data_IF_164858126657
#
_entry.id   IF_164858126657
#
_cell.length_a   1.000
_cell.length_b   1.000
_cell.length_c   1.000
_cell.angle_alpha   90.00
_cell.angle_beta   90.00
_cell.angle_gamma   90.00
#
_symmetry.space_group_name_H-M   'P 1'
#
loop_
_entity.id
_entity.type
_entity.pdbx_description
1 polymer ?
#
# COMPACT_ATOMS: atom_id res chain seq x y z
N UNK A 1 12.95 4.74 -14.33
CA UNK A 1 13.18 4.75 -16.05
C UNK A 1 11.32 4.05 -16.31
N UNK A 2 10.20 3.90 -17.13
CA UNK A 2 9.14 2.76 -17.30
C UNK A 2 9.62 2.11 -18.77
N UNK A 3 10.70 2.68 -19.30
CA UNK A 3 10.91 1.50 -20.41
C UNK A 3 11.64 0.47 -19.99
N UNK A 4 12.92 0.53 -19.16
CA UNK A 4 13.85 -0.32 -18.78
C UNK A 4 12.82 -1.04 -17.82
N UNK A 5 11.80 -1.00 -16.94
CA UNK A 5 10.73 -1.44 -16.37
C UNK A 5 9.90 -2.65 -17.67
N UNK A 6 9.78 -2.00 -18.31
CA UNK A 6 8.92 -2.66 -19.67
C UNK A 6 9.86 -4.03 -20.06
N UNK A 7 11.20 -3.42 -20.13
CA UNK A 7 12.09 -4.42 -21.07
C UNK A 7 12.63 -5.52 -20.50
N UNK A 8 12.73 -5.34 -18.87
CA UNK A 8 12.79 -6.30 -18.16
C UNK A 8 11.91 -7.22 -17.72
N UNK A 9 10.61 -6.60 -17.79
CA UNK A 9 9.25 -7.53 -17.23
C UNK A 9 9.28 -8.40 -19.17
N UNK A 10 9.55 -8.17 -19.77
CA UNK A 10 9.47 -8.85 -21.18
C UNK A 10 10.61 -9.89 -21.49
N UNK A 11 11.35 -9.24 -20.82
CA UNK A 11 12.30 -10.71 -20.67
C UNK A 11 12.14 -11.98 -19.84
N UNK A 12 11.18 -11.82 -19.25
CA UNK A 12 11.11 -13.30 -17.99
C UNK A 12 9.71 -13.48 -18.47
N UNK A 13 9.55 -14.36 -18.99
CA UNK A 13 7.68 -14.80 -18.90
C UNK A 13 7.35 -15.50 -17.90
N UNK A 14 8.16 -15.11 -17.14
CA UNK A 14 7.00 -15.96 -16.01
C UNK A 14 7.16 -14.68 -14.91
N UNK A 15 7.32 -13.70 -15.51
CA UNK A 15 6.92 -12.15 -14.31
C UNK A 15 5.60 -11.93 -15.30
N UNK A 16 4.54 -11.37 -14.80
CA UNK A 16 3.32 -10.99 -14.47
C UNK A 16 3.14 -9.40 -14.58
N UNK A 17 3.52 -8.82 -13.44
CA UNK A 17 3.75 -7.70 -13.23
C UNK A 17 5.02 -6.79 -12.24
N UNK A 18 5.38 -5.41 -12.33
CA UNK A 18 6.13 -5.04 -12.42
C UNK A 18 5.81 -4.09 -11.29
N UNK A 19 6.65 -3.33 -10.33
CA UNK A 19 6.77 -2.34 -9.76
C UNK A 19 8.10 -1.62 -9.62
N UNK A 20 8.34 -0.14 -9.63
CA UNK A 20 9.65 0.36 -9.71
C UNK A 20 9.71 0.48 -7.57
N UNK A 21 10.19 0.07 -7.29
CA UNK A 21 10.24 0.68 -5.63
C UNK A 21 9.95 2.04 -5.15
N UNK A 22 8.61 2.09 -4.35
CA UNK A 22 7.99 2.85 -4.09
C UNK A 22 9.18 3.51 -3.30
N UNK A 23 9.30 5.03 -2.76
CA UNK A 23 10.21 6.20 -1.32
C UNK A 23 9.03 6.82 -1.02
N UNK A 24 9.22 7.47 0.06
CA UNK A 24 7.92 7.90 0.78
C UNK A 24 8.69 9.12 0.84
N UNK A 25 8.24 10.43 0.91
CA UNK A 25 9.49 11.81 0.90
C UNK A 25 8.67 11.80 2.33
N UNK A 26 9.91 12.42 3.44
CA UNK A 26 9.50 12.81 4.32
C UNK A 26 8.61 13.74 5.04
N UNK A 27 7.33 13.75 5.52
CA UNK A 27 5.84 14.91 5.57
C UNK A 27 7.07 16.01 6.27
N UNK A 28 6.96 16.91 6.40
CA UNK A 28 6.82 18.14 7.42
C UNK A 28 6.25 17.96 8.61
N UNK A 29 5.21 17.38 8.51
CA UNK A 29 4.86 16.63 10.49
C UNK A 29 5.50 15.85 11.09
N UNK A 30 6.42 16.13 12.33
CA UNK A 30 7.01 15.46 12.96
C UNK A 30 6.38 14.25 13.52
N UNK A 31 4.81 14.25 13.90
CA UNK A 31 3.85 12.66 14.37
C UNK A 31 4.11 12.02 13.00
N UNK A 32 3.66 12.88 11.46
CA UNK A 32 3.39 11.63 10.58
C UNK A 32 4.93 11.32 10.13
N UNK A 33 6.08 11.89 10.16
CA UNK A 33 7.45 11.29 10.46
C UNK A 33 7.52 9.96 11.47
N UNK A 34 7.25 9.84 12.60
CA UNK A 34 7.03 8.85 13.57
C UNK A 34 6.27 7.59 13.18
N UNK A 35 5.32 7.78 12.67
CA UNK A 35 4.38 6.86 11.86
C UNK A 35 5.22 6.07 11.05
N UNK A 36 5.86 7.03 9.76
CA UNK A 36 6.62 6.23 9.45
C UNK A 36 7.43 5.51 9.30
N UNK A 37 8.44 6.20 10.13
CA UNK A 37 9.44 5.36 11.18
C UNK A 37 9.44 3.30 11.80
N UNK A 38 8.15 3.44 11.91
CA UNK A 38 7.56 1.95 12.35
C UNK A 38 6.75 1.87 11.10
N UNK A 39 6.22 2.47 10.30
CA UNK A 39 5.58 1.70 9.05
C UNK A 39 6.50 1.32 7.73
N UNK A 40 7.70 1.92 7.74
CA UNK A 40 8.92 1.58 7.03
C UNK A 40 9.58 -0.15 7.66
N UNK A 41 9.17 -0.49 8.71
CA UNK A 41 8.97 -1.91 9.53
C UNK A 41 8.30 -3.00 9.28
N UNK A 42 7.60 -2.49 8.48
CA UNK A 42 6.23 -3.54 8.11
C UNK A 42 6.66 -4.42 7.23
N UNK A 43 5.92 -5.61 7.20
CA UNK A 43 6.20 -6.82 6.13
C UNK A 43 5.48 -5.99 4.83
N UNK A 44 4.38 -5.54 4.86
CA UNK A 44 3.93 -4.98 3.50
C UNK A 44 5.08 -3.85 2.79
N UNK A 45 6.32 -3.35 3.74
CA UNK A 45 7.11 -2.57 3.31
C UNK A 45 7.91 -3.79 2.60
N UNK A 46 8.31 -4.60 3.14
CA UNK A 46 9.30 -5.77 3.23
C UNK A 46 9.41 -6.48 2.06
N UNK A 47 8.64 -6.84 1.15
CA UNK A 47 8.11 -7.75 0.36
C UNK A 47 7.63 -7.66 -0.73
N UNK A 48 7.88 -6.99 -2.10
CA UNK A 48 7.82 -7.18 -3.27
C UNK A 48 6.66 -6.17 -3.56
N UNK A 49 6.38 -4.88 -3.01
CA UNK A 49 5.40 -4.40 -3.00
C UNK A 49 5.05 -3.96 -4.19
N UNK A 50 4.12 -3.90 -4.92
CA UNK A 50 3.17 -3.37 -6.18
C UNK A 50 1.72 -2.84 -6.17
N UNK A 51 1.84 -1.42 -6.67
CA UNK A 51 0.84 -0.58 -6.22
C UNK A 51 1.43 0.59 -6.17
N UNK A 52 0.29 1.29 -5.49
CA UNK A 52 0.64 2.24 -4.39
C UNK A 52 0.67 3.26 -5.23
N UNK A 53 0.50 3.52 -6.51
CA UNK A 53 0.55 4.76 -7.43
C UNK A 53 1.10 4.39 -9.16
N UNK A 54 2.07 3.46 -9.29
CA UNK A 54 2.88 3.08 -10.45
C UNK A 54 2.63 1.45 -10.64
N UNK A 55 2.06 0.73 -11.68
CA UNK A 55 2.53 -0.68 -11.82
C UNK A 55 2.80 -1.39 -13.39
N UNK A 56 3.05 -2.34 -13.83
CA UNK A 56 3.11 -2.60 -15.14
C UNK A 56 2.44 -3.80 -15.05
N UNK A 57 1.71 -4.46 -16.50
CA UNK A 57 1.49 -6.24 -16.34
C UNK A 57 1.76 -6.20 -18.02
N UNK A 58 2.37 -7.49 -17.89
CA UNK A 58 2.83 -8.04 -18.95
C UNK A 58 1.25 -8.34 -20.20
N UNK A 59 1.33 -8.84 -20.89
CA UNK A 59 0.18 -9.30 -21.48
C UNK A 59 -0.53 -10.79 -21.10
N UNK A 60 0.10 -11.20 -20.88
CA UNK A 60 -0.26 -12.48 -19.89
C UNK A 60 -0.40 -12.17 -18.46
N UNK A 61 -0.11 -11.48 -17.48
CA UNK A 61 -0.51 -10.93 -16.58
C UNK A 61 -1.85 -9.94 -17.10
N UNK A 62 -2.03 -9.65 -18.10
CA UNK A 62 -3.49 -8.84 -18.02
C UNK A 62 -4.49 -9.72 -18.21
N UNK A 63 -4.13 -10.63 -18.98
CA UNK A 63 -5.06 -12.15 -19.54
C UNK A 63 -5.36 -12.64 -18.52
N UNK A 64 -5.20 -12.30 -17.05
CA UNK A 64 -5.72 -13.05 -16.02
C UNK A 64 -7.15 -12.54 -15.22
N UNK A 65 -7.35 -11.51 -16.07
CA UNK A 65 -8.43 -10.90 -15.11
C UNK A 65 -9.29 -10.14 -16.50
N UNK A 66 -10.54 -10.17 -16.88
CA UNK A 66 -11.13 -9.43 -17.78
C UNK A 66 -11.36 -8.26 -17.84
N UNK A 67 -11.95 -7.25 -16.81
CA UNK A 67 -12.09 -6.40 -16.40
C UNK A 67 -11.62 -5.91 -15.07
N UNK A 68 -11.38 -4.67 -14.82
CA UNK A 68 -10.69 -4.21 -13.14
C UNK A 68 -12.23 -4.02 -12.39
N UNK A 69 -11.61 -5.10 -11.65
CA UNK A 69 -13.09 -4.48 -10.49
C UNK A 69 -13.21 -3.40 -9.87
N UNK A 70 -14.22 -3.14 -9.82
CA UNK A 70 -15.46 -2.02 -9.28
C UNK A 70 -14.78 -2.04 -7.73
N UNK A 71 -14.03 -1.38 -7.17
CA UNK A 71 -12.99 -1.78 -5.53
C UNK A 71 -12.01 -0.82 -5.43
N UNK A 72 -12.12 -0.10 -4.21
CA UNK A 72 -10.96 0.81 -3.73
C UNK A 72 -9.60 0.54 -3.91
N UNK A 73 -9.72 -0.79 -3.82
CA UNK A 73 -7.69 -1.06 -3.48
C UNK A 73 -7.76 -2.15 -4.72
N UNK A 74 -8.13 -1.56 -6.12
CA UNK A 74 -7.73 -2.23 -7.34
C UNK A 74 -6.43 -2.64 -7.42
N UNK A 75 -4.95 -1.81 -7.08
CA UNK A 75 -3.64 -1.83 -7.14
C UNK A 75 -3.72 -3.27 -6.00
N UNK A 76 -4.31 -3.64 -4.91
CA UNK A 76 -4.03 -4.55 -4.28
C UNK A 76 -4.78 -6.14 -4.70
N UNK A 77 -5.95 -5.60 -5.71
CA UNK A 77 -6.31 -6.59 -6.41
C UNK A 77 -5.28 -7.21 -7.46
N UNK A 78 -4.46 -6.71 -8.11
CA UNK A 78 -3.18 -6.78 -8.94
C UNK A 78 -2.17 -7.29 -8.07
N UNK A 79 -2.08 -6.85 -6.82
CA UNK A 79 -0.45 -7.31 -6.33
C UNK A 79 -1.40 -8.46 -5.52
N UNK A 80 -2.63 -9.16 -5.98
CA UNK A 80 -3.11 -10.26 -4.97
C UNK A 80 -2.74 -11.20 -6.12
N UNK A 81 -3.74 -10.96 -7.06
CA UNK A 81 -3.83 -12.11 -8.34
C UNK A 81 -2.22 -12.34 -8.64
N UNK A 82 -1.41 -12.02 -8.50
CA UNK A 82 0.31 -12.59 -8.84
C UNK A 82 0.83 -13.36 -7.51
N UNK A 83 1.36 -14.31 -7.62
CA UNK A 83 2.49 -15.16 -6.52
C UNK A 83 3.28 -14.06 -6.28
N UNK A 84 4.26 -13.92 -5.48
CA UNK A 84 5.32 -13.28 -5.52
C UNK A 84 6.59 -13.75 -6.42
N UNK A 85 6.73 -14.68 -6.72
CA UNK A 85 7.76 -14.90 -7.75
C UNK A 85 6.80 -14.40 -9.13
N UNK A 86 6.05 -14.28 -9.40
CA UNK A 86 5.30 -13.36 -10.52
C UNK A 86 5.34 -11.55 -10.89
N UNK A 87 5.78 -11.26 -9.89
CA UNK A 87 6.46 -9.96 -9.31
C UNK A 87 7.76 -9.39 -9.04
N UNK A 88 8.09 -8.21 -10.20
CA UNK A 88 8.74 -8.00 -10.15
C UNK A 88 9.34 -6.58 -9.17
N UNK A 89 10.44 -6.06 -9.01
CA UNK A 89 10.35 -5.00 -7.90
C UNK A 89 11.42 -4.63 -8.02
N UNK A 90 12.42 -3.77 -8.73
CA UNK A 90 13.61 -3.75 -9.20
C UNK A 90 13.78 -2.89 -7.90
N UNK A 91 15.29 -3.23 -7.50
CA UNK A 91 15.59 -1.86 -6.19
C UNK A 91 16.48 -0.60 -6.95
N UNK A 92 16.63 -0.71 -8.04
CA UNK A 92 17.60 0.02 -8.65
C UNK A 92 16.62 0.97 -10.00
N UNK A 93 15.42 0.56 -9.86
CA UNK A 93 14.36 1.90 -10.02
C UNK A 93 13.20 2.15 -9.18
N UNK A 94 13.53 3.40 -8.77
CA UNK A 94 12.14 3.68 -7.48
C UNK A 94 11.26 4.89 -8.52
N UNK A 95 10.22 5.27 -7.34
CA UNK A 95 9.19 6.31 -7.17
C UNK A 95 9.01 7.20 -6.25
N UNK A 96 8.68 8.30 -6.21
CA UNK A 96 8.28 9.04 -5.18
C UNK A 96 7.14 9.08 -4.79
N UNK A 97 6.54 8.78 -3.32
CA UNK A 97 5.15 9.67 -2.81
C UNK A 97 5.42 10.79 -1.35
N UNK A 98 4.60 11.36 -1.76
CA UNK A 98 4.65 12.43 -0.78
C UNK A 98 3.91 11.91 0.73
N UNK A 99 4.50 11.59 1.63
CA UNK A 99 4.04 11.43 3.19
C UNK A 99 2.72 12.61 3.19
N UNK A 100 1.02 12.10 3.70
CA UNK A 100 1.21 13.19 4.40
C UNK A 100 1.10 14.45 4.87
N UNK A 101 0.80 15.92 4.82
CA UNK A 101 1.02 16.93 5.71
C UNK A 101 0.59 16.60 6.96
N UNK A 102 -0.26 16.12 7.47
CA UNK A 102 -0.79 16.12 8.53
C UNK A 102 -1.64 14.81 9.02
N UNK A 103 -1.52 14.43 10.38
CA UNK A 103 -2.13 13.50 10.74
C UNK A 103 -3.49 13.12 10.22
N UNK A 104 -4.17 14.03 10.08
CA UNK A 104 -6.19 14.02 9.71
C UNK A 104 -5.68 13.41 8.15
N UNK A 105 -4.82 13.87 7.26
CA UNK A 105 -4.93 13.35 6.35
C UNK A 105 -3.74 12.18 6.25
N UNK A 106 -3.34 11.54 7.14
CA UNK A 106 -2.77 10.04 6.99
C UNK A 106 -3.86 9.15 7.63
N UNK A 107 -4.88 9.65 8.42
CA UNK A 107 -5.70 8.81 9.24
C UNK A 107 -6.87 8.87 8.27
N UNK A 108 -7.17 9.74 7.04
CA UNK A 108 -7.69 9.74 5.90
C UNK A 108 -7.86 8.69 4.99
N UNK A 109 -6.26 8.85 4.38
CA UNK A 109 -5.73 8.03 3.85
C UNK A 109 -5.82 6.35 4.09
N UNK A 110 -5.52 6.43 5.38
CA UNK A 110 -5.49 5.01 6.12
C UNK A 110 -6.47 3.99 6.24
N UNK A 111 -7.66 4.99 6.23
CA UNK A 111 -9.39 5.18 6.45
C UNK A 111 -9.33 4.25 4.94
N UNK A 112 -9.63 4.98 3.72
CA UNK A 112 -9.67 4.32 2.64
C UNK A 112 -8.90 3.26 1.94
N UNK A 113 -7.28 3.22 2.29
CA UNK A 113 -6.70 2.04 2.82
C UNK A 113 -7.65 0.64 3.18
N UNK A 114 -7.52 1.01 4.46
CA UNK A 114 -8.35 -0.07 5.47
C UNK A 114 -9.90 -0.73 4.56
N UNK A 115 -10.85 0.23 4.45
CA UNK A 115 -11.79 0.17 4.13
C UNK A 115 -11.72 -0.78 2.44
N UNK A 116 -10.56 -0.13 1.54
CA UNK A 116 -10.69 -0.93 0.28
C UNK A 116 -10.00 -2.42 0.40
N UNK A 117 -9.04 -2.71 1.11
CA UNK A 117 -8.39 -4.22 1.65
C UNK A 117 -9.76 -4.84 2.62
N UNK A 118 -10.47 -4.20 3.10
CA UNK A 118 -11.77 -5.27 3.39
C UNK A 118 -12.32 -5.44 2.74
N UNK A 119 -13.50 -4.51 1.84
CA UNK A 119 -14.39 -4.38 0.78
C UNK A 119 -13.35 -5.75 -0.12
N UNK A 120 -12.09 -5.37 -0.68
CA UNK A 120 -11.44 -6.75 -1.64
C UNK A 120 -11.32 -7.79 -0.80
N UNK A 121 -11.35 -7.68 0.39
CA UNK A 121 -11.45 -9.14 1.10
C UNK A 121 -12.67 -10.25 1.41
N UNK A 122 -13.46 -9.35 1.32
CA UNK A 122 -14.85 -9.75 1.26
C UNK A 122 -16.05 -10.12 -0.58
N UNK A 123 -15.11 -9.36 -1.18
CA UNK A 123 -15.50 -9.63 -2.41
C UNK A 123 -14.72 -11.02 -3.18
N UNK A 124 -13.63 -11.14 -3.02
CA UNK A 124 -12.37 -12.15 -3.29
C UNK A 124 -12.14 -12.54 -2.34
N UNK A 125 -12.91 -13.44 -1.58
CA UNK A 125 -12.08 -14.36 -0.47
C UNK A 125 -10.49 -14.87 -0.61
N UNK A 126 -10.59 -15.48 -1.82
CA UNK A 126 -9.40 -16.57 -2.77
C UNK A 126 -8.23 -15.61 -2.92
N UNK A 127 -8.60 -14.42 -2.70
CA UNK A 127 -7.05 -13.64 -3.19
C UNK A 127 -6.81 -12.69 -1.34
N UNK A 128 -7.53 -13.27 -0.26
CA UNK A 128 -7.21 -13.55 0.81
C UNK A 128 -5.85 -13.69 1.29
N UNK A 129 -4.94 -12.94 1.89
CA UNK A 129 -3.53 -13.60 2.33
C UNK A 129 -3.62 -14.60 3.14
N UNK A 130 -3.06 -15.59 3.16
CA UNK A 130 -3.43 -16.77 4.19
C UNK A 130 -3.08 -16.53 5.90
N UNK A 131 -4.19 -17.23 6.59
CA UNK A 131 -4.52 -17.12 7.72
C UNK A 131 -3.31 -17.28 8.76
N UNK A 132 -2.97 -16.02 9.92
CA UNK A 132 -2.41 -16.17 10.80
C UNK A 132 -0.95 -14.80 10.30
N UNK A 133 -1.55 -14.14 10.20
CA UNK A 133 -0.38 -12.82 10.34
C UNK A 133 0.49 -12.70 11.04
N UNK A 134 1.80 -13.00 10.63
CA UNK A 134 3.10 -13.29 11.58
C UNK A 134 3.50 -11.83 11.46
N UNK A 135 3.15 -10.77 10.49
CA UNK A 135 3.99 -9.38 10.50
C UNK A 135 3.57 -8.46 11.42
N UNK A 136 2.40 -8.73 13.13
CA UNK A 136 1.82 -7.86 13.20
C UNK A 136 2.65 -8.64 14.48
N UNK A 137 3.32 -9.35 14.96
CA UNK A 137 4.19 -10.14 16.22
C UNK A 137 5.71 -9.51 15.35
N UNK A 138 5.61 -10.03 14.77
CA UNK A 138 7.09 -9.37 13.69
C UNK A 138 7.63 -8.06 14.13
N UNK A 139 6.78 -7.66 13.23
CA UNK A 139 6.74 -6.01 13.86
C UNK A 139 6.89 -5.26 15.06
N UNK A 140 6.27 -6.20 16.26
CA UNK A 140 6.05 -5.59 17.98
C UNK A 140 7.17 -6.21 17.86
N UNK A 141 7.93 -7.20 17.25
CA UNK A 141 9.89 -7.54 18.40
C UNK A 141 10.33 -6.86 17.48
N UNK A 142 10.38 -6.47 16.53
CA UNK A 142 11.38 -4.89 15.60
C UNK A 142 11.57 -4.02 16.49
N UNK A 143 9.87 -3.49 16.48
CA UNK A 143 10.09 -1.82 17.68
C UNK A 143 10.60 -2.31 19.01
N UNK A 144 10.08 -3.35 19.85
CA UNK A 144 9.96 -3.56 21.11
C UNK A 144 11.39 -3.23 21.86
N UNK A 145 12.63 -4.04 21.10
CA UNK A 145 13.94 -3.99 20.69
C UNK A 145 14.64 -2.25 20.46
N UNK A 146 13.92 -1.36 20.01
CA UNK A 146 14.21 -0.13 19.98
C UNK A 146 13.67 1.25 20.54
N UNK A 147 13.97 1.46 21.55
CA UNK A 147 13.56 1.95 22.67
C UNK A 147 12.86 4.00 21.91
N UNK A 148 13.70 3.96 21.15
CA UNK A 148 13.28 5.58 19.91
C UNK A 148 12.41 5.33 19.24
N UNK A 149 11.98 4.22 19.12
CA UNK A 149 10.22 4.13 17.70
C UNK A 149 9.49 3.54 18.96
N UNK A 150 9.14 3.44 20.53
CA UNK A 150 7.84 3.32 21.30
C UNK A 150 6.92 4.54 20.77
N UNK A 151 7.62 6.19 20.56
CA UNK A 151 6.16 6.83 20.41
C UNK A 151 5.83 6.64 19.45
N UNK A 152 6.78 6.22 18.08
CA UNK A 152 6.50 6.07 16.63
C UNK A 152 5.41 4.78 16.80
N UNK A 153 5.66 4.09 17.66
CA UNK A 153 4.74 2.85 17.52
C UNK A 153 3.05 3.10 18.23
N UNK A 154 3.32 4.19 19.11
CA UNK A 154 1.99 4.85 19.52
C UNK A 154 1.06 5.33 18.49
N UNK A 155 1.84 6.41 17.83
CA UNK A 155 1.67 6.72 16.76
C UNK A 155 0.60 6.27 15.72
N UNK A 156 1.62 5.07 15.37
CA UNK A 156 1.26 3.93 14.64
C UNK A 156 0.06 3.18 14.71
N UNK A 157 -0.16 2.75 15.80
CA UNK A 157 -1.33 2.07 15.90
C UNK A 157 -2.43 3.09 16.33
N UNK A 158 -2.44 3.71 17.09
CA UNK A 158 -3.41 5.36 17.01
C UNK A 158 -3.75 5.27 15.96
N UNK A 159 -3.02 5.81 15.03
CA UNK A 159 -3.66 5.65 13.43
C UNK A 159 -4.38 4.63 13.09
N UNK A 160 -3.13 3.17 13.08
CA UNK A 160 -3.87 1.70 12.36
C UNK A 160 -5.80 1.78 12.98
N UNK A 161 -5.90 1.59 14.41
CA UNK A 161 -7.37 1.72 15.36
C UNK A 161 -8.27 2.71 14.59
N UNK A 162 -7.92 3.82 14.49
CA UNK A 162 -8.30 4.89 14.38
C UNK A 162 -9.13 4.70 12.93
N UNK A 163 -8.18 4.38 11.92
CA UNK A 163 -8.05 3.83 10.47
C UNK A 163 -9.15 3.37 10.37
N UNK A 164 -9.11 2.01 11.28
CA UNK A 164 -9.74 0.95 11.16
C UNK A 164 -11.58 0.67 11.37
N UNK A 165 -11.26 1.32 12.64
CA UNK A 165 -12.79 1.99 13.01
C UNK A 165 -13.61 2.80 12.28
N UNK A 166 -13.11 3.44 11.71
CA UNK A 166 -13.81 4.36 10.49
C UNK A 166 -13.85 3.70 8.97
N UNK A 167 -13.00 2.75 8.47
CA UNK A 167 -13.48 2.33 7.91
C UNK A 167 -14.84 1.24 8.07
N UNK A 168 -14.40 0.36 9.06
CA UNK A 168 -15.50 0.27 9.68
C UNK A 168 -16.78 0.49 9.03
N UNK A 169 -17.18 2.00 9.57
CA UNK A 169 -18.22 3.07 9.74
C UNK A 169 -18.60 3.22 8.32
N UNK A 170 -17.88 3.41 7.42
CA UNK A 170 -17.27 3.92 6.21
C UNK A 170 -18.68 2.83 5.09
N UNK A 171 -17.62 1.37 5.29
CA UNK A 171 -18.42 0.33 4.63
C UNK A 171 -19.87 -0.01 5.11
N UNK A 172 -20.47 0.09 6.54
CA UNK A 172 -21.72 -0.14 7.28
C UNK A 172 -22.37 0.48 6.53
N UNK A 173 -22.38 2.13 6.32
CA UNK A 173 -23.42 3.23 5.82
C UNK A 173 -23.13 2.88 4.48
N UNK A 174 -23.03 1.89 3.55
CA UNK A 174 -23.05 1.67 2.17
C UNK A 174 -22.86 2.50 1.37
N UNK A 175 -22.01 3.94 1.59
CA UNK A 175 -21.68 5.32 0.79
C UNK A 175 -21.00 4.94 -0.26
N UNK A 176 -20.99 5.58 -1.16
CA UNK A 176 -20.63 5.45 -2.53
C UNK A 176 -19.20 6.05 -2.18
N UNK A 177 -18.42 4.96 -2.09
CA UNK A 177 -16.75 5.08 -2.06
C UNK A 177 -15.99 5.39 -3.33
N UNK A 178 -16.34 6.82 -3.50
CA UNK A 178 -15.78 7.38 -4.57
C UNK A 178 -14.23 7.82 -4.65
N UNK A 179 -13.31 6.88 -5.76
CA UNK A 179 -11.88 6.80 -5.48
C UNK A 179 -11.92 8.29 -5.43
N UNK A 180 -11.20 9.00 -4.16
CA UNK A 180 -10.72 10.35 -3.86
C UNK A 180 -9.30 10.35 -4.02
N UNK A 181 -9.26 11.66 -5.08
CA UNK A 181 -7.64 12.36 -5.23
C UNK A 181 -7.56 12.94 -3.81
N UNK A 182 -6.14 12.58 -3.27
CA UNK A 182 -5.27 13.47 -2.27
C UNK A 182 -4.49 14.60 -2.93
N UNK A 183 -5.81 15.97 -2.43
CA UNK A 183 -4.77 17.07 -3.25
C UNK A 183 -4.25 18.22 -1.83
N UNK A 184 -3.96 17.40 -0.95
CA UNK A 184 -3.18 18.05 0.00
C UNK A 184 -1.93 17.98 -0.38
N UNK A 185 -0.75 17.63 -0.96
CA UNK A 185 0.30 17.40 -1.30
C UNK A 185 0.72 18.46 -2.47
N UNK A 186 -0.39 19.18 -3.50
CA UNK A 186 0.00 19.92 -4.20
C UNK A 186 -0.59 20.98 -4.35
N UNK A 187 0.56 21.52 -3.45
CA UNK A 187 0.39 23.44 -3.96
C UNK A 187 0.81 23.65 -5.39
N UNK A 188 -0.11 24.29 -6.20
CA UNK A 188 0.12 24.21 -7.59
C UNK A 188 1.82 25.42 -7.82
N UNK A 189 2.41 25.14 -8.34
CA UNK A 189 3.01 26.30 -9.00
C UNK A 189 2.72 27.16 -9.62
N UNK A 190 2.26 28.10 -8.89
CA UNK A 190 1.56 29.51 -9.80
C UNK A 190 3.10 30.01 -10.32
#
# INVERSE_FOLDING_TARGET
DLATLAARLEADATLFVAAPAMQVTPSRSWWVRQYYRVWALTDYRASGHVGSGVYMLSAAGRDRFDRFPDVIADDLFIQRLFAPEERLTPRDLDFCVDAPATVGALVGRNTRIAAGNRQLAERFPHLAPPAGSTGARALVGRVWRRPGLWIGFAVYAGVYLTAHRRARRLLARRADIAWTRDDTTRVGAA
#
